data_IF_148442523035
#
_entry.id   IF_148442523035
#
_cell.length_a   1.000
_cell.length_b   1.000
_cell.length_c   1.000
_cell.angle_alpha   90.00
_cell.angle_beta   90.00
_cell.angle_gamma   90.00
#
_symmetry.space_group_name_H-M   'P 1'
#
loop_
_entity.id
_entity.type
_entity.pdbx_description
1 polymer ?
#
# COMPACT_ATOMS: atom_id res chain seq x y z
N UNK A 1 28.88 18.61 7.67
CA UNK A 1 28.58 17.75 7.89
C UNK A 1 28.17 16.77 9.11
N UNK A 2 28.05 17.58 10.19
CA UNK A 2 27.47 17.16 11.48
C UNK A 2 25.55 17.32 11.87
N UNK A 3 25.26 18.13 11.14
CA UNK A 3 23.77 18.16 11.06
C UNK A 3 22.76 17.17 10.11
N UNK A 4 23.52 17.02 8.99
CA UNK A 4 23.35 16.06 8.46
C UNK A 4 23.36 14.54 8.49
N UNK A 5 24.30 14.15 9.84
CA UNK A 5 24.53 12.71 10.62
C UNK A 5 23.53 13.06 11.72
N UNK A 6 23.24 14.11 12.39
CA UNK A 6 22.26 14.05 13.61
C UNK A 6 20.85 13.91 12.79
N UNK A 7 20.58 14.21 11.99
CA UNK A 7 19.27 14.37 11.00
C UNK A 7 19.32 13.07 10.29
N UNK A 8 20.07 11.86 9.87
CA UNK A 8 20.13 10.58 9.49
C UNK A 8 19.90 10.13 10.72
N UNK A 9 20.71 9.93 11.90
CA UNK A 9 20.50 9.36 12.92
C UNK A 9 19.14 9.15 13.60
N UNK A 10 18.91 10.66 13.98
CA UNK A 10 17.28 11.16 14.18
C UNK A 10 16.07 10.06 13.41
N UNK A 11 16.47 10.43 11.90
CA UNK A 11 15.67 9.34 10.97
C UNK A 11 15.49 7.85 11.21
N UNK A 12 17.19 7.10 11.49
CA UNK A 12 17.21 5.87 11.87
C UNK A 12 15.89 5.24 13.43
N UNK A 13 16.12 6.26 14.12
CA UNK A 13 15.63 5.88 15.46
C UNK A 13 14.06 5.79 15.32
N UNK A 14 13.63 7.14 14.34
CA UNK A 14 12.12 7.07 13.87
C UNK A 14 12.32 5.77 13.25
N UNK A 15 12.82 5.41 12.03
CA UNK A 15 12.72 3.96 11.41
C UNK A 15 12.50 2.45 12.54
N UNK A 16 12.92 2.68 13.34
CA UNK A 16 13.40 1.81 14.34
C UNK A 16 12.25 1.96 14.91
N UNK A 17 11.74 2.88 15.67
CA UNK A 17 10.33 2.94 16.24
C UNK A 17 8.88 1.67 15.36
N UNK A 18 9.06 2.90 14.43
CA UNK A 18 8.38 2.72 13.37
C UNK A 18 7.50 0.90 12.92
N UNK A 19 9.22 0.32 12.77
CA UNK A 19 9.74 -1.17 12.44
C UNK A 19 8.86 -1.92 13.97
N UNK A 20 9.55 -1.29 15.18
CA UNK A 20 8.75 -2.08 16.22
C UNK A 20 7.21 -2.03 16.01
N UNK A 21 6.61 -1.27 15.88
CA UNK A 21 5.01 -1.27 15.63
C UNK A 21 4.25 -2.24 14.58
N UNK A 22 5.18 -2.71 13.70
CA UNK A 22 4.76 -4.04 12.76
C UNK A 22 5.42 -5.19 13.22
N UNK A 23 6.40 -5.63 14.02
CA UNK A 23 6.89 -6.52 15.05
C UNK A 23 6.20 -6.69 16.07
N UNK A 24 5.50 -5.86 16.97
CA UNK A 24 4.46 -5.95 18.13
C UNK A 24 3.08 -6.42 17.32
N UNK A 25 2.46 -5.71 15.92
CA UNK A 25 1.42 -6.18 15.04
C UNK A 25 1.35 -7.80 14.73
N UNK A 26 2.82 -7.80 14.45
CA UNK A 26 2.90 -9.41 13.93
C UNK A 26 2.86 -10.60 14.91
N UNK A 27 4.07 -10.56 15.96
CA UNK A 27 3.51 -11.08 17.46
C UNK A 27 2.01 -10.87 18.13
N UNK A 28 1.59 -9.95 17.78
CA UNK A 28 0.03 -10.03 18.43
C UNK A 28 -1.30 -10.90 17.66
N UNK A 29 -0.76 -10.83 16.59
CA UNK A 29 -1.30 -11.13 15.64
C UNK A 29 -1.29 -13.21 15.06
N UNK A 30 -0.06 -13.06 15.62
CA UNK A 30 0.39 -14.72 15.67
C UNK A 30 0.49 -14.96 14.22
N UNK A 31 1.26 -14.28 13.16
CA UNK A 31 1.69 -14.33 12.14
C UNK A 31 2.78 -14.61 12.13
N UNK A 32 3.03 -16.00 11.83
CA UNK A 32 4.39 -16.51 11.99
C UNK A 32 4.80 -16.25 10.35
N UNK A 33 6.38 -16.20 10.23
CA UNK A 33 6.84 -15.75 9.09
C UNK A 33 6.38 -14.57 8.54
N UNK A 34 5.49 -13.65 9.00
CA UNK A 34 5.46 -12.65 8.54
C UNK A 34 6.31 -11.74 8.71
N UNK A 35 6.78 -10.23 7.39
CA UNK A 35 7.60 -9.65 7.58
C UNK A 35 7.19 -7.93 7.84
N UNK A 36 8.05 -7.51 8.73
CA UNK A 36 7.26 -6.09 8.69
C UNK A 36 8.13 -5.10 7.73
N UNK A 37 7.59 -3.99 7.02
CA UNK A 37 8.30 -3.03 6.45
C UNK A 37 7.79 -1.60 6.71
N UNK A 38 8.60 -0.38 6.98
CA UNK A 38 7.92 0.90 7.09
C UNK A 38 8.73 1.75 5.96
N UNK A 39 7.99 2.93 5.57
CA UNK A 39 8.39 4.00 4.65
C UNK A 39 7.72 5.26 5.28
N UNK A 40 8.89 6.21 5.28
CA UNK A 40 9.06 7.55 5.64
C UNK A 40 7.33 7.87 4.52
N UNK A 41 6.44 8.97 5.39
CA UNK A 41 5.29 9.29 4.75
C UNK A 41 5.73 11.63 4.58
N UNK A 42 5.19 11.71 3.67
CA UNK A 42 4.89 13.42 4.16
C UNK A 42 4.38 14.32 4.81
N UNK A 43 4.89 15.30 4.97
CA UNK A 43 4.14 16.26 6.16
C UNK A 43 5.17 16.35 7.27
N UNK A 44 5.83 15.41 7.50
CA UNK A 44 6.66 15.09 9.04
C UNK A 44 7.69 13.81 9.01
N UNK A 45 9.12 13.81 9.34
CA UNK A 45 9.29 12.57 9.86
C UNK A 45 9.03 11.87 10.90
N UNK A 46 8.04 12.07 11.79
CA UNK A 46 7.12 11.33 12.45
C UNK A 46 6.05 10.59 11.96
N UNK A 47 5.69 11.18 10.19
CA UNK A 47 4.59 9.99 9.94
C UNK A 47 5.51 8.79 8.85
N UNK A 48 4.79 7.88 9.39
CA UNK A 48 4.98 6.43 8.88
C UNK A 48 3.93 5.78 8.64
N UNK A 49 4.09 4.83 7.31
CA UNK A 49 3.11 3.99 7.07
C UNK A 49 3.64 2.85 7.02
N UNK A 50 3.26 1.61 8.58
CA UNK A 50 3.77 0.54 8.75
C UNK A 50 3.20 -0.46 7.82
N UNK A 51 3.92 -1.75 7.20
CA UNK A 51 3.36 -2.59 6.48
C UNK A 51 3.45 -3.94 7.14
N UNK A 52 2.49 -5.01 7.00
CA UNK A 52 3.31 -6.26 7.45
C UNK A 52 2.47 -7.02 6.18
N UNK A 53 4.02 -7.85 5.93
CA UNK A 53 3.62 -8.85 4.67
C UNK A 53 3.30 -9.95 5.16
N UNK A 54 2.92 -10.92 5.02
CA UNK A 54 2.20 -12.14 4.96
C UNK A 54 1.47 -13.11 3.88
N UNK A 55 2.10 -14.15 3.35
CA UNK A 55 1.63 -14.27 2.22
C UNK A 55 1.34 -13.89 1.07
N UNK A 56 -0.04 -13.83 0.71
CA UNK A 56 -0.59 -12.83 -0.48
C UNK A 56 -1.56 -11.83 -0.02
N UNK A 57 -1.64 -11.17 2.09
CA UNK A 57 -1.80 -10.34 2.54
C UNK A 57 -1.01 -9.14 3.05
N UNK A 58 -1.55 -8.25 2.75
CA UNK A 58 -1.37 -7.00 3.22
C UNK A 58 -1.89 -6.12 4.48
N UNK A 59 -1.41 -5.93 5.74
CA UNK A 59 -1.54 -4.95 6.69
C UNK A 59 -0.83 -3.95 6.26
N UNK A 60 -1.55 -3.01 6.16
CA UNK A 60 -1.00 -1.34 6.49
C UNK A 60 -1.57 -0.55 7.69
N UNK A 61 -1.02 0.13 8.20
CA UNK A 61 -1.16 1.65 8.96
C UNK A 61 -0.66 2.73 8.51
N UNK A 62 -1.26 4.02 9.09
CA UNK A 62 -0.47 4.98 8.87
C UNK A 62 -0.44 5.46 9.84
N UNK A 63 0.81 5.98 10.69
CA UNK A 63 1.35 6.43 12.21
C UNK A 63 1.68 7.89 11.81
N UNK A 64 1.78 8.67 13.22
CA UNK A 64 2.40 9.36 13.27
C UNK A 64 2.96 9.61 15.06
N UNK A 65 4.48 9.06 15.27
CA UNK A 65 5.01 8.28 16.26
C UNK A 65 4.86 9.27 17.74
N UNK A 66 4.78 10.40 17.08
CA UNK A 66 4.75 11.34 18.60
C UNK A 66 3.38 12.68 18.58
N UNK A 67 2.32 11.78 17.78
CA UNK A 67 1.17 12.33 18.01
C UNK A 67 0.17 11.58 19.03
N UNK A 68 -0.58 12.56 20.14
CA UNK A 68 -1.17 11.70 21.15
C UNK A 68 -3.02 11.17 20.75
N UNK A 69 -3.46 12.69 20.05
CA UNK A 69 -4.69 12.27 20.04
C UNK A 69 -4.65 11.94 18.27
N UNK A 70 -6.37 11.31 17.89
CA UNK A 70 -6.81 11.96 16.76
C UNK A 70 -6.95 13.34 16.78
N UNK A 71 -6.25 13.61 14.94
CA UNK A 71 -6.54 14.90 14.50
C UNK A 71 -8.41 14.95 13.92
N UNK A 72 -8.90 16.22 14.62
CA UNK A 72 -10.42 16.50 13.94
C UNK A 72 -10.06 17.92 12.90
N UNK A 73 -10.58 17.79 11.98
CA UNK A 73 -11.02 18.52 10.99
C UNK A 73 -11.77 19.44 11.93
N UNK A 74 -11.53 20.69 11.72
CA UNK A 74 -13.02 21.68 11.57
C UNK A 74 -14.29 21.36 10.45
N UNK A 75 -15.00 21.77 11.30
CA UNK A 75 -16.32 21.94 10.26
C UNK A 75 -16.10 22.55 9.01
N UNK A 76 -16.23 22.26 7.99
CA UNK A 76 -15.97 22.95 6.47
C UNK A 76 -14.36 23.06 6.14
N UNK A 77 -13.51 22.66 6.98
CA UNK A 77 -11.72 22.27 6.39
C UNK A 77 -12.20 21.18 5.43
N UNK A 78 -11.53 20.83 4.25
CA UNK A 78 -12.00 19.94 3.24
C UNK A 78 -11.12 20.26 2.32
N UNK A 79 -10.28 18.92 2.21
CA UNK A 79 -9.23 19.20 1.43
C UNK A 79 -8.07 18.54 1.13
N UNK A 80 -7.16 17.96 0.16
CA UNK A 80 -6.33 16.70 0.10
C UNK A 80 -5.29 17.12 1.01
N UNK A 81 -4.68 17.96 1.62
CA UNK A 81 -3.63 18.14 2.24
C UNK A 81 -4.26 17.84 4.09
N UNK A 82 -5.51 18.39 4.00
CA UNK A 82 -6.31 18.28 6.05
C UNK A 82 -6.11 16.52 5.68
N UNK A 83 -7.04 16.18 5.02
CA UNK A 83 -7.37 14.59 5.19
C UNK A 83 -5.97 13.67 4.81
N UNK A 84 -5.01 14.13 4.23
CA UNK A 84 -4.14 13.67 4.27
C UNK A 84 -2.70 13.38 5.42
N UNK A 85 -3.11 14.71 6.11
CA UNK A 85 -2.42 15.01 7.48
C UNK A 85 -3.05 14.27 8.86
N UNK A 86 -5.16 14.52 8.75
CA UNK A 86 -5.22 13.75 9.50
C UNK A 86 -5.77 12.21 9.21
N UNK A 87 -5.09 11.21 8.60
CA UNK A 87 -4.68 10.14 8.02
C UNK A 87 -3.67 9.64 9.03
N UNK A 88 -2.77 10.15 9.45
CA UNK A 88 -1.68 9.60 10.69
C UNK A 88 -2.18 9.63 11.69
N UNK A 89 -2.72 8.30 12.06
CA UNK A 89 -3.06 8.69 13.94
C UNK A 89 -2.07 8.26 14.83
N UNK A 90 -2.48 8.52 15.92
CA UNK A 90 -1.46 8.37 17.17
C UNK A 90 -1.11 6.99 17.17
N UNK A 91 0.07 6.41 17.36
CA UNK A 91 0.33 4.95 18.09
C UNK A 91 -0.94 4.43 18.70
N UNK A 92 -1.51 4.93 19.60
CA UNK A 92 -2.83 4.68 20.53
C UNK A 92 -3.56 4.03 19.47
N UNK A 93 -4.16 4.69 18.72
CA UNK A 93 -5.55 4.38 17.58
C UNK A 93 -5.15 3.86 16.36
N UNK A 94 -3.70 3.30 16.46
CA UNK A 94 -3.50 3.45 14.91
C UNK A 94 -4.60 1.95 14.51
N UNK A 95 -5.02 2.00 13.00
CA UNK A 95 -6.05 1.32 12.60
C UNK A 95 -4.86 0.71 11.34
N UNK A 96 -5.32 -0.76 11.74
CA UNK A 96 -4.64 -1.88 10.36
C UNK A 96 -5.70 -1.82 9.36
N UNK A 97 -5.13 -1.91 8.47
CA UNK A 97 -6.15 -2.30 6.78
C UNK A 97 -5.46 -3.46 6.42
N UNK A 98 -6.55 -4.68 6.28
CA UNK A 98 -5.91 -5.53 5.66
C UNK A 98 -6.21 -5.34 4.12
N UNK A 99 -5.23 -5.90 2.88
CA UNK A 99 -5.07 -6.05 1.87
C UNK A 99 -5.00 -7.13 1.46
N UNK A 100 -5.43 -7.73 0.01
CA UNK A 100 -4.85 -8.96 -0.16
C UNK A 100 -4.34 -8.75 -1.77
N UNK A 101 -3.08 -9.62 -2.18
CA UNK A 101 -2.55 -9.71 -3.80
C UNK A 101 -3.95 -9.41 -4.62
N UNK A 102 -5.07 -10.45 -4.83
CA UNK A 102 -5.79 -11.00 -5.33
C UNK A 102 -6.80 -10.68 -5.55
N UNK A 103 -7.57 -9.62 -4.63
CA UNK A 103 -8.99 -9.63 -4.06
C UNK A 103 -9.29 -10.77 -3.43
N UNK A 104 -10.83 -10.51 -3.03
CA UNK A 104 -11.37 -11.18 -2.21
C UNK A 104 -12.17 -12.44 -2.42
N UNK A 105 -13.17 -12.12 -3.56
CA UNK A 105 -13.53 -12.53 -4.54
C UNK A 105 -12.81 -14.22 -5.32
N UNK A 106 -14.03 -15.28 -4.45
CA UNK A 106 -13.07 -16.22 -5.50
C UNK A 106 -12.92 -16.14 -7.12
N UNK A 107 -13.80 -15.94 -7.99
CA UNK A 107 -13.95 -15.78 -9.03
C UNK A 107 -12.45 -14.45 -10.11
N UNK A 108 -12.72 -13.71 -8.75
CA UNK A 108 -11.49 -12.48 -9.54
C UNK A 108 -10.57 -13.34 -9.21
N UNK A 109 -10.46 -13.97 -7.71
CA UNK A 109 -8.22 -14.63 -7.60
C UNK A 109 -8.15 -15.33 -8.71
N UNK A 110 -8.98 -16.17 -9.26
CA UNK A 110 -8.16 -17.07 -9.98
C UNK A 110 -7.72 -16.32 -11.51
N UNK A 111 -8.68 -15.23 -11.86
CA UNK A 111 -8.31 -14.61 -13.05
C UNK A 111 -7.01 -13.33 -12.71
N UNK A 112 -7.12 -12.82 -11.36
CA UNK A 112 -5.79 -12.18 -10.90
C UNK A 112 -4.62 -12.96 -11.08
N UNK A 113 -4.59 -13.78 -10.13
CA UNK A 113 -3.36 -14.94 -10.63
C UNK A 113 -3.17 -15.21 -11.84
N UNK A 114 -3.69 -15.47 -13.07
CA UNK A 114 -3.86 -15.72 -14.26
C UNK A 114 -2.80 -14.48 -14.99
N UNK A 115 -3.49 -13.79 -14.82
CA UNK A 115 -2.84 -12.31 -15.23
C UNK A 115 -1.63 -11.65 -14.48
N UNK A 116 -1.51 -11.69 -13.11
CA UNK A 116 -0.44 -11.75 -12.53
C UNK A 116 0.79 -12.67 -12.87
N UNK A 117 0.68 -13.66 -12.92
CA UNK A 117 1.37 -14.75 -13.65
C UNK A 117 2.19 -15.09 -14.98
N UNK A 118 1.46 -14.08 -15.65
CA UNK A 118 1.67 -13.91 -16.94
C UNK A 118 3.05 -13.31 -17.69
N UNK A 119 3.98 -13.93 -18.33
CA UNK A 119 5.41 -13.69 -18.89
C UNK A 119 5.04 -12.33 -18.75
N UNK A 120 4.45 -11.84 -19.90
CA UNK A 120 4.39 -10.06 -20.24
C UNK A 120 4.44 -9.34 -19.07
N UNK A 121 3.87 -9.68 -17.49
CA UNK A 121 3.42 -9.02 -16.42
C UNK A 121 4.87 -8.40 -15.61
N UNK A 122 5.76 -9.76 -16.53
CA UNK A 122 6.76 -9.44 -14.93
C UNK A 122 7.53 -8.19 -15.11
N UNK A 123 7.65 -6.97 -15.94
CA UNK A 123 8.15 -5.86 -15.72
C UNK A 123 7.87 -5.47 -14.39
N UNK A 124 6.20 -5.07 -14.37
CA UNK A 124 5.68 -4.56 -13.04
C UNK A 124 5.59 -5.03 -11.80
N UNK A 125 5.75 -6.51 -12.11
CA UNK A 125 6.20 -7.67 -10.99
C UNK A 125 7.33 -7.48 -9.87
N UNK A 126 8.24 -6.92 -10.94
CA UNK A 126 9.93 -6.95 -10.70
C UNK A 126 9.88 -5.30 -9.71
N UNK A 127 9.09 -4.48 -10.47
CA UNK A 127 8.94 -2.95 -9.81
C UNK A 127 7.82 -3.03 -8.34
N UNK A 128 7.30 -3.86 -7.78
CA UNK A 128 5.66 -3.78 -7.13
C UNK A 128 6.77 -4.72 -5.90
N UNK A 129 6.83 -3.74 -4.64
CA UNK A 129 7.25 -3.89 -3.31
C UNK A 129 5.85 -4.68 -2.80
N UNK A 130 4.50 -3.82 -2.85
CA UNK A 130 3.22 -4.14 -2.37
C UNK A 130 2.21 -4.18 -3.11
N UNK A 131 2.12 -5.05 -4.45
CA UNK A 131 1.49 -5.23 -5.55
C UNK A 131 0.37 -5.52 -5.20
N UNK A 132 -1.49 -5.18 -5.23
CA UNK A 132 -2.45 -4.97 -5.10
C UNK A 132 -3.49 -5.35 -6.06
N UNK A 133 -4.50 -6.01 -6.21
CA UNK A 133 -5.74 -5.93 -7.22
C UNK A 133 -6.36 -4.74 -6.76
N UNK A 134 -6.21 -3.73 -7.89
CA UNK A 134 -6.50 -2.33 -8.18
C UNK A 134 -8.35 -2.45 -8.97
N UNK A 135 -8.37 -3.46 -9.67
CA UNK A 135 -9.59 -3.79 -9.99
C UNK A 135 -9.74 -4.47 -11.38
N UNK A 136 -10.75 -5.11 -11.42
CA UNK A 136 -11.25 -6.00 -12.89
C UNK A 136 -11.82 -4.91 -13.57
N UNK A 137 -11.50 -4.51 -14.69
CA UNK A 137 -12.60 -4.11 -15.87
C UNK A 137 -12.80 -5.23 -16.90
N UNK A 138 -14.53 -5.46 -16.75
CA UNK A 138 -14.62 -6.10 -17.86
C UNK A 138 -16.27 -5.84 -19.17
N UNK A 139 -15.38 -5.15 -19.71
CA UNK A 139 -16.29 -4.99 -21.06
C UNK A 139 -16.78 -5.67 -22.06
N UNK A 140 -17.44 -5.65 -23.20
CA UNK A 140 -18.15 -6.57 -23.84
C UNK A 140 -16.82 -6.51 -25.13
N UNK A 141 -16.55 -5.63 -25.28
CA UNK A 141 -14.50 -5.71 -25.94
C UNK A 141 -13.63 -6.16 -25.56
N UNK A 142 -13.49 -6.11 -24.57
CA UNK A 142 -12.20 -5.84 -23.10
C UNK A 142 -12.46 -6.10 -21.72
N UNK A 143 -11.29 -7.36 -21.44
CA UNK A 143 -11.51 -7.54 -20.30
C UNK A 143 -9.49 -7.13 -19.81
N UNK A 144 -9.83 -6.17 -18.22
CA UNK A 144 -8.35 -6.12 -17.91
C UNK A 144 -8.67 -6.43 -16.45
N UNK A 145 -7.14 -6.98 -15.89
CA UNK A 145 -7.08 -6.69 -14.65
C UNK A 145 -5.70 -5.84 -14.38
N UNK A 146 -6.11 -4.80 -13.37
CA UNK A 146 -6.02 -3.89 -12.94
C UNK A 146 -4.86 -4.06 -11.93
N UNK A 147 -3.12 -3.71 -11.75
CA UNK A 147 -2.85 -4.08 -10.43
C UNK A 147 -2.11 -2.82 -9.99
N UNK A 148 -1.88 -1.87 -8.48
CA UNK A 148 -1.27 -1.32 -8.22
C UNK A 148 -0.20 -1.70 -7.28
N UNK A 149 0.71 -0.20 -6.20
CA UNK A 149 1.42 -0.96 -5.53
C UNK A 149 1.44 0.34 -4.45
N UNK A 150 1.00 -0.20 -3.08
CA UNK A 150 0.05 0.26 -2.10
C UNK A 150 1.42 1.03 -1.23
N UNK A 151 3.01 0.85 -1.92
CA UNK A 151 4.29 1.59 -1.49
C UNK A 151 3.83 2.79 -2.27
N UNK A 152 2.82 3.25 -3.34
CA UNK A 152 2.97 4.21 -3.39
C UNK A 152 0.82 5.36 -3.32
N UNK A 153 0.65 4.33 -2.27
CA UNK A 153 -0.67 4.37 -1.95
C UNK A 153 -0.92 5.63 -0.64
N UNK A 154 -1.58 6.94 -1.22
CA UNK A 154 -1.92 7.64 -0.39
C UNK A 154 -3.84 8.41 -0.20
N UNK A 155 -3.66 8.56 1.10
CA UNK A 155 -5.26 8.74 1.36
C UNK A 155 -5.54 9.63 0.45
N UNK A 156 -7.34 9.87 -0.18
CA UNK A 156 -7.56 10.59 -0.86
C UNK A 156 -7.08 10.85 -2.13
N UNK A 157 -6.04 9.93 -2.95
CA UNK A 157 -5.39 9.61 -4.07
C UNK A 157 -5.63 8.84 -5.03
N UNK A 158 -5.71 8.50 -6.41
CA UNK A 158 -5.57 7.37 -7.00
C UNK A 158 -4.15 6.79 -6.95
N UNK A 159 -3.78 6.14 -7.06
CA UNK A 159 -2.53 5.46 -7.13
C UNK A 159 -2.13 5.59 -8.57
N UNK A 160 -0.46 6.07 -8.28
CA UNK A 160 0.34 6.83 -9.84
C UNK A 160 0.64 5.62 -10.92
N UNK A 161 1.10 4.23 -10.57
CA UNK A 161 1.57 3.07 -10.57
C UNK A 161 0.16 2.34 -10.84
N UNK A 162 -0.52 2.29 -11.92
CA UNK A 162 -1.33 1.27 -12.18
C UNK A 162 -1.23 0.42 -13.45
N UNK A 163 -0.94 -0.70 -13.44
CA UNK A 163 -0.65 -1.57 -14.69
C UNK A 163 -1.22 -3.20 -14.46
N UNK A 164 -1.18 -3.60 -16.10
CA UNK A 164 -2.52 -4.82 -15.68
C UNK A 164 -2.50 -5.25 -17.19
N UNK A 165 -3.03 -6.65 -17.40
CA UNK A 165 -2.91 -7.26 -17.98
C UNK A 165 -4.39 -7.59 -18.82
N UNK A 166 -4.41 -7.15 -20.13
CA UNK A 166 -5.91 -6.98 -21.02
C UNK A 166 -5.80 -7.92 -21.97
N UNK A 167 -7.14 -7.99 -22.61
CA UNK A 167 -7.27 -8.77 -23.96
C UNK A 167 -8.57 -8.67 -24.41
N UNK A 168 -8.85 -8.42 -25.42
CA UNK A 168 -9.88 -8.55 -26.28
C UNK A 168 -10.94 -9.43 -25.76
N UNK A 169 -12.28 -9.28 -26.17
CA UNK A 169 -12.84 -10.20 -26.50
C UNK A 169 -12.71 -11.32 -27.26
N UNK A 170 -12.43 -11.14 -28.48
CA UNK A 170 -12.31 -12.17 -29.60
C UNK A 170 -10.67 -12.23 -29.55
N UNK A 171 -9.85 -11.93 -29.07
CA UNK A 171 -8.40 -12.26 -28.72
C UNK A 171 -7.92 -12.75 -27.15
N UNK A 172 -7.74 -14.27 -27.26
CA UNK A 172 -7.02 -14.81 -26.04
C UNK A 172 -5.37 -14.40 -25.91
N UNK A 173 -4.92 -13.30 -26.42
CA UNK A 173 -3.39 -12.55 -26.16
C UNK A 173 -3.87 -11.06 -25.15
N UNK A 174 -2.88 -11.74 -23.84
CA UNK A 174 -3.10 -10.99 -22.93
C UNK A 174 -1.88 -9.39 -23.37
N UNK A 175 -2.10 -8.50 -23.06
CA UNK A 175 -0.87 -7.71 -23.75
C UNK A 175 -0.89 -6.64 -21.93
N UNK A 176 0.54 -6.50 -21.76
CA UNK A 176 0.77 -5.25 -20.41
C UNK A 176 -0.05 -3.81 -21.15
N UNK A 177 -0.73 -3.02 -20.36
CA UNK A 177 -1.23 -2.06 -20.41
C UNK A 177 -0.95 -1.27 -19.18
N UNK A 178 -0.93 -0.11 -19.13
CA UNK A 178 -1.06 1.17 -18.09
C UNK A 178 -2.19 2.02 -18.07
N UNK A 179 -2.94 2.23 -17.24
CA UNK A 179 -4.02 3.13 -16.52
C UNK A 179 -3.54 4.57 -16.53
N UNK A 180 -4.53 4.89 -17.09
CA UNK A 180 -4.48 6.92 -16.83
C UNK A 180 -4.04 7.19 -15.72
#
# INVERSE_FOLDING_TARGET
MSALAAYVGFQATQHHRAMGLGQDYIYAQGLVGATAYTMPQPLSPFNWKVMVLYQDSYYAARVNLVRERPMILPAGESGFFANLRASYLPVTHMQWQQYTRFGKKPKDIVLAQAAWRHPAFAPFRRFAMFPVLYKIDRSQSKLCVWFSDLHFSLVGRVPPFRYGMCRGSSSTSWRLESMP
#
